data_IF_830699685617
#
_entry.id   IF_830699685617
#
_cell.length_a   1.000
_cell.length_b   1.000
_cell.length_c   1.000
_cell.angle_alpha   90.00
_cell.angle_beta   90.00
_cell.angle_gamma   90.00
#
_symmetry.space_group_name_H-M   'P 1'
#
loop_
_entity.id
_entity.type
_entity.pdbx_description
1 polymer ?
#
# COMPACT_ATOMS: atom_id res chain seq x y z
N UNK A 1 -10.91 -24.63 2.67
CA UNK A 1 -10.06 -23.16 2.50
C UNK A 1 -10.88 -22.74 1.67
N UNK A 2 -11.77 -21.95 1.74
CA UNK A 2 -12.83 -21.11 0.37
C UNK A 2 -13.68 -19.99 0.71
N UNK A 3 -12.56 -19.49 1.98
CA UNK A 3 -13.00 -18.20 2.34
C UNK A 3 -12.62 -16.79 1.56
N UNK A 4 -11.73 -16.98 0.25
CA UNK A 4 -10.72 -15.96 -0.11
C UNK A 4 -11.35 -15.20 -0.89
N UNK A 5 -12.53 -15.85 -1.89
CA UNK A 5 -12.90 -14.50 -2.53
C UNK A 5 -13.79 -13.71 -2.32
N UNK A 6 -14.44 -13.47 -1.00
CA UNK A 6 -15.19 -12.20 -0.66
C UNK A 6 -14.63 -11.70 0.16
N UNK A 7 -13.43 -11.92 1.04
CA UNK A 7 -12.47 -11.35 1.73
C UNK A 7 -12.01 -10.84 0.68
N UNK A 8 -11.04 -11.19 -0.35
CA UNK A 8 -9.72 -10.12 -1.47
C UNK A 8 -10.91 -9.09 -2.32
N UNK A 9 -11.92 -9.83 -2.25
CA UNK A 9 -12.83 -8.37 -3.48
C UNK A 9 -13.05 -7.22 -2.23
N UNK A 10 -13.59 -7.38 -0.87
CA UNK A 10 -13.70 -6.73 0.15
C UNK A 10 -12.15 -5.77 0.25
N UNK A 11 -11.31 -6.54 0.97
CA UNK A 11 -10.03 -5.98 0.57
C UNK A 11 -9.38 -4.69 -0.65
N UNK A 12 -9.75 -5.50 -1.84
CA UNK A 12 -9.38 -4.79 -3.08
C UNK A 12 -10.10 -3.64 -2.74
N UNK A 13 -11.64 -3.66 -2.89
CA UNK A 13 -12.62 -2.41 -3.20
C UNK A 13 -12.26 -1.41 -1.84
N UNK A 14 -11.70 -1.48 -0.51
CA UNK A 14 -11.06 -0.84 0.38
C UNK A 14 -9.55 0.13 -0.24
N UNK A 15 -8.70 -0.60 -0.43
CA UNK A 15 -7.51 -0.42 -1.17
C UNK A 15 -7.86 0.51 -2.49
N UNK A 16 -8.61 0.54 -3.31
CA UNK A 16 -8.89 0.99 -4.23
C UNK A 16 -9.56 2.82 -3.84
N UNK A 17 -10.57 2.71 -2.75
CA UNK A 17 -11.14 3.81 -2.07
C UNK A 17 -10.39 4.49 -1.38
N UNK A 18 -9.87 3.93 -0.62
CA UNK A 18 -8.22 4.83 -0.18
C UNK A 18 -7.65 5.30 -0.84
N UNK A 19 -7.00 4.68 -2.09
CA UNK A 19 -6.66 5.63 -2.94
C UNK A 19 -6.80 6.55 -3.77
N UNK A 20 -8.27 6.56 -3.98
CA UNK A 20 -8.96 7.62 -4.37
C UNK A 20 -9.23 9.01 -3.72
N UNK A 21 -9.29 8.45 -2.16
CA UNK A 21 -9.58 9.27 -0.99
C UNK A 21 -8.02 10.02 -1.09
N UNK A 22 -7.06 9.41 -0.74
CA UNK A 22 -5.87 9.94 -1.11
C UNK A 22 -5.22 11.47 -2.07
N UNK A 23 -5.85 10.80 -3.40
CA UNK A 23 -5.92 11.53 -4.52
C UNK A 23 -4.67 10.99 -4.96
N UNK A 24 -3.91 9.76 -5.06
CA UNK A 24 -2.48 9.13 -5.36
C UNK A 24 -2.64 9.34 -6.84
N UNK A 25 -1.22 10.21 -7.25
CA UNK A 25 -0.37 10.19 -8.24
C UNK A 25 -0.72 9.29 -9.00
N UNK A 26 -0.52 9.63 -10.28
CA UNK A 26 -0.68 8.35 -11.55
C UNK A 26 0.71 7.65 -11.33
N UNK A 27 0.33 6.44 -11.57
CA UNK A 27 1.93 5.33 -11.70
C UNK A 27 2.92 6.13 -12.89
N UNK A 28 2.78 6.67 -13.88
CA UNK A 28 3.87 7.32 -15.50
C UNK A 28 4.00 8.41 -14.61
N UNK A 29 3.36 9.60 -13.59
CA UNK A 29 3.88 10.47 -13.05
C UNK A 29 5.18 10.73 -12.19
N UNK A 30 6.54 10.30 -13.19
CA UNK A 30 7.84 10.59 -12.68
C UNK A 30 7.92 12.18 -12.46
N UNK A 31 8.01 12.52 -11.28
CA UNK A 31 8.74 13.65 -10.52
C UNK A 31 7.44 14.47 -10.11
N UNK A 32 6.16 14.04 -10.12
CA UNK A 32 5.46 14.96 -9.52
C UNK A 32 6.16 14.61 -7.98
N UNK A 33 6.31 15.56 -7.54
CA UNK A 33 6.40 15.72 -6.38
C UNK A 33 5.66 16.55 -5.79
N UNK A 34 4.58 15.40 -5.23
CA UNK A 34 3.17 15.77 -4.39
C UNK A 34 3.50 15.66 -3.25
N UNK A 35 3.60 17.14 -2.44
CA UNK A 35 4.05 17.67 -1.18
C UNK A 35 3.99 16.42 -0.49
N UNK A 36 5.17 16.18 -0.02
CA UNK A 36 5.65 14.80 1.02
C UNK A 36 5.34 14.87 1.85
N UNK A 37 3.43 15.08 2.35
CA UNK A 37 2.82 14.86 3.59
C UNK A 37 2.27 13.49 3.52
N UNK A 38 2.33 13.20 2.73
CA UNK A 38 1.13 11.28 2.99
C UNK A 38 1.47 10.65 1.91
N UNK A 39 2.97 10.50 1.79
CA UNK A 39 3.63 9.74 0.78
C UNK A 39 3.97 7.87 1.82
N UNK A 40 4.04 7.85 2.98
CA UNK A 40 3.86 6.66 3.58
C UNK A 40 2.49 5.83 3.85
N UNK A 41 1.13 6.73 4.12
CA UNK A 41 0.51 6.42 3.87
C UNK A 41 -0.34 5.72 2.57
N UNK A 42 0.08 6.94 1.68
CA UNK A 42 -0.20 6.34 -0.37
C UNK A 42 0.45 5.12 -0.31
N UNK A 43 1.81 5.01 0.09
CA UNK A 43 2.49 3.80 -0.26
C UNK A 43 1.83 2.17 0.49
N UNK A 44 1.53 2.80 1.71
CA UNK A 44 0.82 1.68 2.69
C UNK A 44 -0.39 1.59 1.60
N UNK A 45 -1.30 2.06 1.19
CA UNK A 45 -2.53 1.57 -0.02
C UNK A 45 -2.45 0.68 -0.86
N UNK A 46 -1.26 1.52 -1.49
CA UNK A 46 -0.87 1.29 -2.77
C UNK A 46 -0.52 -0.08 -2.67
N UNK A 47 0.58 -0.67 -1.58
CA UNK A 47 1.25 -1.75 -1.53
C UNK A 47 0.25 -2.75 -1.36
N UNK A 48 -0.82 -2.54 -0.47
CA UNK A 48 -1.86 -3.36 0.52
C UNK A 48 -2.40 -4.06 -1.08
N UNK A 49 -3.04 -2.63 -2.01
CA UNK A 49 -3.53 -3.26 -3.18
C UNK A 49 -2.78 -4.21 -4.21
N UNK A 50 -1.06 -3.34 -4.36
CA UNK A 50 -0.88 -4.73 -4.94
C UNK A 50 -0.71 -6.03 -4.55
N UNK A 51 -0.18 -6.44 -3.14
CA UNK A 51 -0.85 -7.63 -2.66
C UNK A 51 -1.91 -8.56 -3.04
N UNK A 52 -3.01 -7.82 -2.87
CA UNK A 52 -4.24 -8.30 -3.24
C UNK A 52 -4.18 -8.39 -5.07
N UNK A 53 -3.82 -7.55 -5.80
CA UNK A 53 -3.42 -7.95 -7.42
C UNK A 53 -2.23 -8.93 -7.33
N UNK A 54 -1.36 -9.43 -6.78
CA UNK A 54 -0.35 -10.40 -7.04
C UNK A 54 -1.16 -11.37 -7.08
N UNK A 55 -1.98 -11.84 -5.90
CA UNK A 55 -2.45 -13.39 -5.93
C UNK A 55 -3.18 -14.02 -7.11
N UNK A 56 -3.84 -12.35 -7.75
CA UNK A 56 -4.83 -13.19 -9.35
C UNK A 56 -3.71 -13.13 -10.19
N UNK A 57 -3.78 -14.06 -10.69
CA UNK A 57 -2.99 -14.36 -11.81
C UNK A 57 -2.83 -13.87 -12.86
N UNK A 58 -4.17 -13.47 -13.55
CA UNK A 58 -4.42 -12.10 -14.65
C UNK A 58 -3.88 -10.85 -14.74
N UNK A 59 -3.80 -10.16 -13.09
CA UNK A 59 -3.34 -8.98 -12.39
C UNK A 59 -1.94 -8.90 -11.73
N UNK A 60 -0.88 -9.87 -11.70
CA UNK A 60 0.09 -9.79 -11.44
C UNK A 60 0.68 -8.52 -12.07
N UNK A 61 0.30 -8.54 -12.96
CA UNK A 61 2.00 -7.42 -13.93
C UNK A 61 1.69 -5.83 -12.89
N UNK A 62 0.47 -6.09 -13.51
CA UNK A 62 -0.10 -4.87 -12.47
C UNK A 62 -0.03 -4.43 -11.21
N UNK A 63 -0.28 -5.36 -10.54
CA UNK A 63 0.01 -5.86 -9.07
C UNK A 63 1.57 -5.51 -8.51
N UNK A 64 2.71 -5.94 -9.44
CA UNK A 64 4.22 -5.78 -9.62
C UNK A 64 4.48 -4.55 -9.95
N UNK A 65 3.66 -4.08 -10.73
CA UNK A 65 3.99 -1.91 -10.84
C UNK A 65 3.81 -1.45 -9.81
N UNK A 66 2.62 -1.24 -9.41
CA UNK A 66 1.77 -0.62 -8.30
C UNK A 66 3.07 -1.24 -6.89
N UNK A 67 3.52 -2.15 -6.53
CA UNK A 67 4.60 -2.28 -5.72
C UNK A 67 5.51 -1.83 -5.67
N UNK A 68 6.43 -1.75 -6.81
CA UNK A 68 7.40 -0.92 -7.14
C UNK A 68 7.91 0.42 -7.26
N UNK A 69 6.26 1.23 -7.37
CA UNK A 69 6.19 1.93 -7.23
C UNK A 69 5.65 2.47 -5.59
N UNK A 70 5.14 1.76 -4.83
CA UNK A 70 5.08 2.26 -3.87
C UNK A 70 6.22 1.48 -2.35
N UNK A 71 6.85 0.91 -2.83
CA UNK A 71 8.48 0.63 -2.85
C UNK A 71 9.34 1.72 -2.83
N UNK A 72 8.90 2.45 -4.31
CA UNK A 72 10.37 3.31 -4.39
C UNK A 72 9.47 5.14 -3.55
N UNK A 73 8.50 4.94 -3.68
CA UNK A 73 7.77 6.09 -2.35
C UNK A 73 7.88 6.40 -1.22
N UNK A 74 7.71 4.70 -0.38
CA UNK A 74 8.17 4.51 0.72
C UNK A 74 9.78 5.26 1.36
N UNK A 75 9.47 5.83 2.21
CA UNK A 75 10.40 6.83 2.21
C UNK A 75 10.86 6.30 4.35
N UNK A 76 10.06 4.90 5.33
CA UNK A 76 10.10 4.87 6.44
C UNK A 76 11.52 4.24 6.64
N UNK A 77 12.47 5.08 7.27
CA UNK A 77 14.05 4.53 7.61
C UNK A 77 14.00 3.60 8.69
N UNK A 78 13.02 3.04 8.96
CA UNK A 78 13.12 2.27 10.52
C UNK A 78 12.11 0.77 10.39
N UNK A 79 11.83 0.68 8.86
CA UNK A 79 10.52 -0.48 8.73
C UNK A 79 10.67 -0.07 7.07
N UNK A 80 10.51 -1.13 6.34
CA UNK A 80 9.95 -1.21 5.39
C UNK A 80 8.60 -1.72 5.21
N UNK A 81 8.61 -1.48 3.67
CA UNK A 81 7.12 -1.11 3.35
C UNK A 81 6.50 -2.30 3.26
N UNK A 82 7.27 -3.77 3.35
CA UNK A 82 7.01 -5.19 3.22
C UNK A 82 6.44 -5.75 5.41
N UNK A 83 7.43 -5.02 5.66
CA UNK A 83 6.91 -5.12 7.48
C UNK A 83 6.06 -4.23 7.47
N UNK A 84 5.53 -3.19 6.78
CA UNK A 84 4.68 -2.79 7.67
C UNK A 84 3.33 -3.20 7.14
N UNK A 85 3.14 -3.54 5.58
CA UNK A 85 2.33 -4.54 5.09
C UNK A 85 1.76 -5.91 6.64
N UNK A 86 2.90 -6.79 6.79
CA UNK A 86 2.71 -7.84 7.52
C UNK A 86 2.11 -7.38 8.92
N UNK A 87 1.03 -6.69 8.94
CA UNK A 87 0.26 -6.65 9.93
C UNK A 87 -0.02 -8.59 10.91
N UNK A 88 0.81 -9.53 11.10
CA UNK A 88 0.70 -10.30 11.87
C UNK A 88 0.79 -10.32 13.42
N UNK A 89 -0.10 -11.46 13.45
CA UNK A 89 -0.45 -11.51 15.03
C UNK A 89 1.23 -11.66 16.00
N UNK A 90 2.12 -11.98 14.90
CA UNK A 90 3.67 -12.62 15.61
C UNK A 90 4.03 -11.16 15.54
N UNK A 91 4.13 -10.81 15.14
CA UNK A 91 4.82 -9.12 14.54
C UNK A 91 5.15 -8.10 15.74
N UNK A 92 6.33 -8.14 16.39
CA UNK A 92 6.83 -7.19 17.21
C UNK A 92 6.95 -5.60 17.18
N UNK A 93 6.50 -5.80 15.83
CA UNK A 93 6.37 -4.07 15.03
C UNK A 93 4.94 -3.68 14.66
N UNK A 94 4.63 -3.13 15.24
CA UNK A 94 3.16 -2.77 15.00
C UNK A 94 2.72 -1.58 14.23
N UNK A 95 3.23 -1.22 12.83
CA UNK A 95 2.82 -0.26 11.81
C UNK A 95 2.26 0.92 12.91
N UNK A 96 2.16 1.96 13.26
CA UNK A 96 1.36 3.41 13.45
C UNK A 96 1.45 4.51 12.72
N UNK A 97 0.24 4.69 12.18
CA UNK A 97 0.17 5.82 11.15
C UNK A 97 0.05 7.13 12.26
N UNK A 98 0.68 8.37 12.53
CA UNK A 98 0.64 9.62 13.40
C UNK A 98 0.12 10.03 11.89
N UNK A 99 -1.33 10.47 11.60
CA UNK A 99 -2.74 11.08 10.74
C UNK A 99 -1.92 12.66 11.08
N UNK A 100 -1.76 13.13 11.77
CA UNK A 100 -0.73 14.72 12.18
C UNK A 100 0.24 14.95 11.46
N UNK A 101 0.86 13.93 11.00
CA UNK A 101 2.06 14.29 10.09
C UNK A 101 2.01 13.31 8.91
N UNK A 102 1.13 12.30 9.08
CA UNK A 102 0.33 11.50 7.78
C UNK A 102 2.14 10.93 7.26
N UNK A 103 2.48 9.71 8.26
CA UNK A 103 3.32 9.26 8.36
C UNK A 103 3.27 8.04 9.44
N UNK A 104 4.41 6.78 8.86
CA UNK A 104 4.21 5.66 9.80
C UNK A 104 5.13 5.59 10.82
N UNK A 105 5.25 5.41 12.19
CA UNK A 105 5.83 5.73 13.15
C UNK A 105 6.85 3.93 13.53
#
# INVERSE_FOLDING_TARGET
MMEHSSSLLIQEGLYRRAIDLLKAPPLEAEGAETKVYRRDIVALARGGYAETLCIQQNRKVEGERLKRWAESAWRNRRMSLAEALDISEYSSKVPVIDSRISRVL
#
